data_IF_090746836859
#
_entry.id   IF_090746836859
#
_cell.length_a   1.000
_cell.length_b   1.000
_cell.length_c   1.000
_cell.angle_alpha   90.00
_cell.angle_beta   90.00
_cell.angle_gamma   90.00
#
_symmetry.space_group_name_H-M   'P 1'
#
loop_
_entity.id
_entity.type
_entity.pdbx_description
1 polymer ?
#
# COMPACT_ATOMS: atom_id res chain seq x y z
N UNK A 1 6.45 -30.31 -12.51
CA UNK A 1 5.79 -29.99 -11.55
C UNK A 1 5.75 -28.96 -10.64
N UNK A 2 4.92 -27.36 -11.03
CA UNK A 2 5.44 -26.48 -10.07
C UNK A 2 5.29 -26.69 -8.73
N UNK A 3 6.10 -26.60 -7.97
CA UNK A 3 6.05 -26.45 -6.40
C UNK A 3 5.84 -25.52 -5.58
N UNK A 4 5.37 -25.90 -4.30
CA UNK A 4 5.22 -24.61 -3.32
C UNK A 4 6.70 -23.58 -3.55
N UNK A 5 7.57 -24.09 -2.89
CA UNK A 5 8.43 -23.42 -3.09
C UNK A 5 9.30 -22.48 -4.00
N UNK A 6 9.34 -22.78 -5.38
CA UNK A 6 8.84 -22.69 -6.64
C UNK A 6 8.04 -20.98 -6.90
N UNK A 7 6.68 -21.40 -6.64
CA UNK A 7 5.60 -20.12 -6.07
C UNK A 7 6.01 -18.98 -5.11
N UNK A 8 6.72 -19.77 -3.89
CA UNK A 8 7.27 -18.68 -2.69
C UNK A 8 8.17 -17.97 -3.69
N UNK A 9 9.04 -18.03 -4.45
CA UNK A 9 10.31 -17.54 -4.22
C UNK A 9 9.41 -16.55 -5.46
N UNK A 10 9.00 -17.40 -6.58
CA UNK A 10 8.51 -16.33 -7.75
C UNK A 10 8.03 -14.92 -7.48
N UNK A 11 6.71 -14.99 -6.35
CA UNK A 11 5.56 -14.15 -5.83
C UNK A 11 6.40 -13.28 -4.49
N UNK A 12 7.20 -14.13 -3.51
CA UNK A 12 8.07 -13.29 -3.01
C UNK A 12 9.44 -13.03 -2.66
N UNK A 13 9.96 -13.37 -3.79
CA UNK A 13 11.37 -13.11 -3.92
C UNK A 13 11.80 -12.42 -5.27
N UNK A 14 11.13 -12.78 -6.14
CA UNK A 14 11.38 -11.95 -7.57
C UNK A 14 10.65 -11.05 -8.05
N UNK A 15 8.98 -11.16 -7.71
CA UNK A 15 8.07 -10.43 -8.02
C UNK A 15 7.81 -9.16 -7.53
N UNK A 16 8.20 -8.46 -5.97
CA UNK A 16 8.95 -7.17 -5.77
C UNK A 16 9.77 -6.57 -6.20
N UNK A 17 10.86 -7.07 -6.85
CA UNK A 17 11.66 -6.29 -7.93
C UNK A 17 11.36 -5.78 -9.31
N UNK A 18 10.50 -7.23 -9.98
CA UNK A 18 9.58 -6.75 -10.62
C UNK A 18 8.91 -5.30 -10.80
N UNK A 19 8.09 -5.29 -9.59
CA UNK A 19 7.31 -4.46 -9.21
C UNK A 19 7.48 -3.19 -8.82
N UNK A 20 8.85 -3.13 -8.15
CA UNK A 20 9.71 -2.33 -7.79
C UNK A 20 10.41 -0.78 -9.11
N UNK A 21 11.02 -1.89 -9.90
CA UNK A 21 11.52 -1.24 -11.01
C UNK A 21 10.26 -0.40 -12.11
N UNK A 22 9.30 -1.57 -11.94
CA UNK A 22 7.76 -0.97 -13.32
C UNK A 22 7.47 0.34 -12.57
N UNK A 23 7.53 0.36 -10.95
CA UNK A 23 7.23 1.48 -10.03
C UNK A 23 8.13 2.82 -10.72
N UNK A 24 9.33 2.55 -10.38
CA UNK A 24 10.35 3.38 -10.30
C UNK A 24 10.63 3.85 -11.83
N UNK A 25 10.42 2.91 -13.23
CA UNK A 25 10.63 3.65 -14.10
C UNK A 25 9.40 4.19 -14.83
N UNK A 26 8.09 3.69 -14.53
CA UNK A 26 6.74 4.69 -14.40
C UNK A 26 6.92 5.68 -14.07
N UNK A 27 7.35 5.98 -12.76
CA UNK A 27 7.02 7.15 -12.45
C UNK A 27 8.27 8.41 -13.20
N UNK A 28 9.01 7.63 -13.10
CA UNK A 28 10.54 8.15 -14.02
C UNK A 28 10.03 8.91 -14.96
N UNK A 29 8.87 8.27 -16.12
CA UNK A 29 8.80 7.91 -17.55
C UNK A 29 7.13 9.14 -17.37
N UNK A 30 6.38 8.94 -16.46
CA UNK A 30 5.09 9.99 -16.84
C UNK A 30 5.59 11.23 -16.33
N UNK A 31 6.63 11.42 -15.18
CA UNK A 31 6.97 12.85 -14.17
C UNK A 31 7.21 13.24 -15.94
N UNK A 32 8.69 12.47 -16.70
CA UNK A 32 8.98 13.50 -18.14
C UNK A 32 8.16 13.88 -19.17
N UNK A 33 7.34 12.86 -19.42
CA UNK A 33 6.57 12.59 -20.55
C UNK A 33 5.14 13.41 -20.64
N UNK A 34 4.45 13.28 -19.60
CA UNK A 34 2.68 13.26 -19.00
C UNK A 34 2.57 14.23 -18.19
N UNK A 35 3.41 15.07 -17.51
CA UNK A 35 3.32 15.68 -16.09
C UNK A 35 1.78 16.27 -16.14
N UNK A 36 1.07 16.88 -17.21
CA UNK A 36 0.15 17.74 -17.20
C UNK A 36 -1.38 16.55 -17.08
N UNK A 37 -0.82 15.16 -17.33
CA UNK A 37 -2.11 14.16 -16.89
C UNK A 37 -1.76 13.34 -15.40
N UNK A 38 -1.58 13.89 -14.37
CA UNK A 38 -0.67 13.47 -13.31
C UNK A 38 -2.04 13.74 -11.78
N UNK A 39 -3.02 15.00 -12.75
CA UNK A 39 -3.64 15.23 -11.39
C UNK A 39 -5.19 14.14 -11.48
N UNK A 40 -5.68 13.79 -10.06
CA UNK A 40 -6.71 13.76 -10.15
C UNK A 40 -7.63 14.43 -9.77
N UNK A 41 -8.40 14.48 -11.01
CA UNK A 41 -9.61 15.80 -11.41
C UNK A 41 -10.31 15.25 -9.78
N UNK A 42 -10.56 16.37 -9.30
CA UNK A 42 -11.88 16.28 -8.18
C UNK A 42 -13.60 15.98 -8.83
N UNK A 43 -13.88 14.96 -8.06
CA UNK A 43 -14.92 14.07 -8.66
C UNK A 43 -16.11 15.41 -7.52
N UNK A 44 -15.70 15.80 -7.06
CA UNK A 44 -16.52 16.97 -6.53
C UNK A 44 -17.72 18.36 -7.15
N UNK A 45 -16.83 19.01 -8.69
CA UNK A 45 -17.64 19.16 -9.14
C UNK A 45 -18.83 18.44 -10.32
N UNK A 46 -18.99 16.58 -9.94
CA UNK A 46 -19.69 16.23 -10.62
C UNK A 46 -20.28 15.88 -9.46
N UNK A 47 -20.52 15.60 -8.21
CA UNK A 47 -21.36 16.03 -7.01
C UNK A 47 -20.58 15.86 -5.60
N UNK A 48 -21.14 16.77 -5.09
CA UNK A 48 -20.37 17.20 -3.90
C UNK A 48 -21.37 16.69 -2.37
N UNK A 49 -21.33 15.18 -2.09
CA UNK A 49 -22.04 14.52 -1.52
C UNK A 49 -21.40 14.46 -0.07
N UNK A 50 -21.89 14.20 1.08
CA UNK A 50 -21.34 14.02 2.18
C UNK A 50 -20.40 12.63 2.31
N UNK A 51 -20.53 11.90 0.95
CA UNK A 51 -20.16 10.45 1.37
C UNK A 51 -18.34 10.87 0.66
N UNK A 52 -18.90 11.69 0.15
CA UNK A 52 -16.74 12.09 -0.86
C UNK A 52 -16.64 12.74 0.24
N UNK A 53 -16.88 13.44 1.01
CA UNK A 53 -15.80 14.75 1.93
C UNK A 53 -15.61 13.68 2.82
N UNK A 54 -16.47 13.06 3.46
CA UNK A 54 -16.11 11.92 4.94
C UNK A 54 -14.85 11.05 4.20
N UNK A 55 -15.63 9.89 3.36
CA UNK A 55 -14.94 9.18 2.59
C UNK A 55 -13.25 9.28 2.11
N UNK A 56 -12.83 10.45 1.27
CA UNK A 56 -11.64 11.04 1.02
C UNK A 56 -10.84 11.38 2.18
N UNK A 57 -11.27 12.41 3.23
CA UNK A 57 -11.18 12.84 4.00
C UNK A 57 -10.48 11.25 5.00
N UNK A 58 -10.91 11.02 5.42
CA UNK A 58 -10.84 9.71 6.47
C UNK A 58 -9.71 8.73 5.43
N UNK A 59 -10.08 8.21 4.22
CA UNK A 59 -9.51 7.29 3.66
C UNK A 59 -7.70 8.26 3.38
N UNK A 60 -7.38 9.09 2.90
CA UNK A 60 -6.26 10.03 2.61
C UNK A 60 -5.63 10.32 4.17
N UNK A 61 -6.06 10.78 5.36
CA UNK A 61 -5.40 10.75 6.16
C UNK A 61 -4.56 9.29 6.67
N UNK A 62 -5.74 7.85 6.69
CA UNK A 62 -5.64 6.91 7.39
C UNK A 62 -4.70 5.94 6.33
N UNK A 63 -5.02 6.48 5.30
CA UNK A 63 -3.57 5.41 4.50
C UNK A 63 -2.26 6.04 4.12
N UNK A 64 -2.33 7.06 4.97
CA UNK A 64 -1.00 8.08 4.95
C UNK A 64 -0.35 7.46 6.34
N UNK A 65 -1.27 7.04 7.17
CA UNK A 65 -0.71 6.73 8.19
C UNK A 65 -0.35 5.04 8.53
N UNK A 66 -0.78 4.36 7.80
CA UNK A 66 -0.61 2.74 6.84
C UNK A 66 0.08 2.92 6.44
N UNK A 67 0.57 3.67 5.38
CA UNK A 67 1.89 3.81 4.51
C UNK A 67 3.42 4.17 5.20
N UNK A 68 3.36 5.00 6.14
CA UNK A 68 4.01 5.29 7.15
C UNK A 68 4.08 3.87 8.06
N UNK A 69 3.42 3.31 8.96
CA UNK A 69 3.24 1.94 9.59
C UNK A 69 4.22 1.43 8.71
N UNK A 70 4.26 0.90 7.69
CA UNK A 70 4.54 -0.08 6.95
C UNK A 70 6.33 0.48 6.49
N UNK A 71 6.65 1.30 6.49
CA UNK A 71 7.56 2.00 6.42
C UNK A 71 8.78 1.78 7.87
N UNK A 72 7.76 2.19 8.73
CA UNK A 72 8.62 2.34 10.59
C UNK A 72 8.31 0.80 10.55
N UNK A 73 7.38 -0.17 9.89
CA UNK A 73 7.25 -1.24 11.20
C UNK A 73 8.44 -2.15 10.15
N UNK A 74 8.45 -2.59 8.87
CA UNK A 74 9.12 -3.38 8.08
C UNK A 74 10.93 -2.67 7.91
N UNK A 75 11.04 -1.74 7.73
CA UNK A 75 12.27 -1.56 6.83
C UNK A 75 12.88 -0.58 7.59
N UNK A 76 12.48 -0.34 9.34
CA UNK A 76 13.61 0.49 10.17
C UNK A 76 14.31 -0.88 10.82
N UNK A 77 15.51 -0.96 11.06
CA UNK A 77 16.34 -2.35 11.61
C UNK A 77 16.50 -2.59 12.74
N UNK A 78 16.78 -3.49 13.48
CA UNK A 78 16.58 -3.72 14.76
C UNK A 78 17.78 -2.86 15.58
N UNK A 79 19.10 -2.48 15.10
CA UNK A 79 20.00 -1.80 15.87
C UNK A 79 19.49 -0.29 16.04
N UNK A 80 18.73 -0.11 15.15
CA UNK A 80 18.32 1.44 15.07
C UNK A 80 17.48 1.73 16.46
N UNK A 81 16.46 0.53 16.82
CA UNK A 81 14.88 0.76 17.84
C UNK A 81 15.76 -0.06 18.86
N UNK A 82 16.50 -1.00 18.72
CA UNK A 82 16.43 -1.82 20.42
C UNK A 82 17.09 -1.08 21.55
N UNK A 83 17.40 0.31 21.44
CA UNK A 83 18.42 0.92 22.11
C UNK A 83 17.49 1.90 23.16
N UNK A 84 15.79 1.81 22.52
CA UNK A 84 15.12 2.50 23.32
C UNK A 84 13.80 1.67 23.13
N UNK A 85 13.00 0.86 22.55
CA UNK A 85 11.92 -0.11 22.30
C UNK A 85 12.21 -1.57 22.19
N UNK A 86 11.80 -2.69 23.10
CA UNK A 86 11.79 -4.09 22.21
C UNK A 86 10.90 -4.57 21.04
N UNK A 87 11.76 -5.65 20.76
CA UNK A 87 10.41 -6.01 19.24
C UNK A 87 8.94 -6.90 19.88
N UNK A 88 9.08 -7.12 21.40
CA UNK A 88 7.48 -7.12 21.37
C UNK A 88 6.87 -5.59 21.55
N UNK A 89 7.30 -4.76 22.05
CA UNK A 89 6.73 -3.50 22.61
C UNK A 89 6.48 -2.74 21.10
N UNK A 90 7.48 -3.01 20.21
CA UNK A 90 7.39 -2.75 18.45
C UNK A 90 5.89 -3.32 17.62
N UNK A 91 6.50 -4.73 17.68
CA UNK A 91 5.06 -5.26 17.38
C UNK A 91 3.33 -4.95 17.78
N UNK A 92 3.44 -4.83 19.16
CA UNK A 92 2.03 -4.11 19.64
C UNK A 92 1.86 -2.71 19.04
N UNK A 93 2.38 -2.17 19.02
CA UNK A 93 2.40 -0.64 18.08
C UNK A 93 1.69 -1.13 16.77
N UNK A 94 2.58 -2.12 16.17
CA UNK A 94 2.00 -1.92 14.78
C UNK A 94 0.64 -2.53 14.90
N UNK A 95 0.38 -3.74 15.84
CA UNK A 95 -1.00 -3.92 15.86
C UNK A 95 -2.01 -2.77 16.22
N UNK A 96 -1.77 -2.05 16.87
CA UNK A 96 -2.39 -0.83 17.69
C UNK A 96 -3.22 0.12 16.28
N UNK A 97 -1.65 0.75 16.08
CA UNK A 97 -1.78 1.53 14.76
C UNK A 97 -2.45 0.90 13.59
N UNK A 98 -2.15 -0.30 13.19
CA UNK A 98 -1.72 -1.15 11.98
C UNK A 98 -4.10 -1.08 12.26
N UNK A 99 -4.72 -1.42 12.90
CA UNK A 99 -5.91 -2.00 13.48
C UNK A 99 -6.58 -0.62 13.37
N UNK A 100 -6.36 0.77 14.04
CA UNK A 100 -6.87 2.11 13.71
C UNK A 100 -7.16 2.41 12.69
N UNK A 101 -5.88 2.55 11.99
CA UNK A 101 -5.68 3.13 10.47
C UNK A 101 -5.70 2.59 9.70
N UNK A 102 -6.18 1.33 9.81
CA UNK A 102 -6.62 0.18 8.77
C UNK A 102 -8.17 0.34 8.71
N UNK A 103 -8.85 -0.17 9.82
CA UNK A 103 -9.93 0.71 10.29
C UNK A 103 -10.85 1.63 9.78
N UNK A 104 -10.06 2.50 9.95
CA UNK A 104 -10.23 3.91 9.40
C UNK A 104 -9.98 4.01 7.82
N UNK A 105 -9.07 3.72 7.04
CA UNK A 105 -8.97 3.62 5.63
C UNK A 105 -9.93 2.60 5.12
N UNK A 106 -10.42 1.64 5.52
CA UNK A 106 -11.31 0.62 5.10
C UNK A 106 -12.86 1.35 5.14
N UNK A 107 -13.17 1.87 6.18
CA UNK A 107 -14.63 3.00 6.18
C UNK A 107 -14.09 4.07 4.87
N UNK A 108 -12.97 4.57 4.94
CA UNK A 108 -13.31 5.58 4.19
C UNK A 108 -13.36 5.28 2.80
N UNK A 109 -12.37 4.42 2.19
CA UNK A 109 -12.04 3.31 1.19
C UNK A 109 -13.33 3.13 0.67
N UNK A 110 -14.72 2.13 1.75
CA UNK A 110 -15.91 1.51 1.66
C UNK A 110 -16.63 3.11 0.78
N UNK A 111 -16.61 3.99 1.87
CA UNK A 111 -17.83 4.32 1.06
C UNK A 111 -17.42 5.47 -0.13
N UNK A 112 -16.11 5.89 -0.65
CA UNK A 112 -15.63 5.88 -1.66
C UNK A 112 -16.09 4.54 -2.71
N UNK A 113 -16.17 3.66 -2.75
CA UNK A 113 -16.83 2.49 -3.49
C UNK A 113 -17.68 2.69 -3.76
N UNK A 114 -19.00 2.67 -2.95
CA UNK A 114 -20.44 2.88 -2.61
C UNK A 114 -21.01 3.65 -3.26
N UNK A 115 -20.12 5.17 -3.06
CA UNK A 115 -20.21 6.36 -4.00
C UNK A 115 -20.13 6.21 -5.81
N UNK A 116 -18.76 5.62 -5.81
CA UNK A 116 -18.65 5.13 -7.12
C UNK A 116 -19.15 4.15 -7.98
N UNK A 117 -20.07 3.15 -7.09
CA UNK A 117 -21.23 2.21 -8.07
C UNK A 117 -22.59 3.05 -7.43
N UNK A 118 -22.83 3.81 -6.57
CA UNK A 118 -24.34 3.67 -6.94
C UNK A 118 -24.54 5.27 -7.20
N UNK A 119 -23.85 6.17 -7.35
CA UNK A 119 -23.85 7.21 -7.81
C UNK A 119 -23.60 7.33 -9.71
N UNK A 120 -25.06 7.58 -10.50
CA UNK A 120 -24.96 7.44 -11.52
C UNK A 120 -24.29 8.61 -12.68
N UNK A 121 -23.96 9.70 -11.83
CA UNK A 121 -23.50 10.77 -12.47
C UNK A 121 -21.55 10.24 -12.97
N UNK A 122 -21.17 10.21 -11.05
CA UNK A 122 -19.57 9.45 -11.02
C UNK A 122 -20.04 8.30 -11.89
N UNK A 123 -20.31 7.32 -11.83
CA UNK A 123 -20.34 6.53 -12.75
C UNK A 123 -20.24 6.43 -14.26
N UNK A 124 -20.72 6.87 -14.74
CA UNK A 124 -20.86 7.53 -16.47
C UNK A 124 -19.40 8.41 -16.32
N UNK A 125 -18.94 8.62 -15.56
CA UNK A 125 -17.30 9.45 -15.86
C UNK A 125 -16.50 9.03 -15.45
N UNK A 126 -16.66 7.52 -14.66
CA UNK A 126 -15.21 6.76 -14.31
C UNK A 126 -14.95 6.07 -15.75
N UNK A 127 -13.76 5.99 -15.49
CA UNK A 127 -13.16 4.97 -16.67
C UNK A 127 -12.61 3.52 -15.84
N UNK A 128 -12.21 2.60 -16.62
CA UNK A 128 -12.00 1.42 -15.96
C UNK A 128 -11.42 1.07 -14.88
N UNK A 129 -9.88 1.83 -15.14
CA UNK A 129 -9.38 2.10 -14.24
C UNK A 129 -9.19 2.60 -12.86
N UNK A 130 -10.44 3.16 -12.92
CA UNK A 130 -10.49 3.58 -11.82
C UNK A 130 -11.89 3.11 -10.82
N UNK A 131 -12.27 1.68 -11.36
CA UNK A 131 -12.52 0.94 -10.69
C UNK A 131 -11.76 -0.36 -10.13
N UNK A 132 -10.68 -0.65 -10.97
CA UNK A 132 -9.70 -1.56 -10.99
C UNK A 132 -9.22 -0.97 -10.04
N UNK A 133 -8.87 0.08 -9.69
CA UNK A 133 -7.63 0.65 -8.32
C UNK A 133 -8.72 0.74 -7.28
N UNK A 134 -9.66 1.44 -7.25
CA UNK A 134 -10.62 1.53 -5.79
C UNK A 134 -11.25 0.18 -5.54
N UNK A 135 -11.02 -0.89 -6.25
CA UNK A 135 -11.43 -2.29 -6.02
C UNK A 135 -10.39 -3.49 -5.28
N UNK A 136 -8.83 -2.78 -6.15
CA UNK A 136 -7.87 -3.44 -5.58
C UNK A 136 -7.40 -2.79 -3.76
N UNK A 137 -7.77 -1.53 -4.11
CA UNK A 137 -7.56 -0.63 -2.56
C UNK A 137 -8.07 -1.37 -1.64
N UNK A 138 -9.69 -1.63 -2.06
CA UNK A 138 -10.13 -2.26 -1.10
C UNK A 138 -9.60 -3.72 -0.48
N UNK A 139 -10.15 -4.37 -1.43
CA UNK A 139 -8.86 -5.97 -0.81
C UNK A 139 -7.65 -5.68 -0.31
N UNK A 140 -7.08 -4.59 -0.93
CA UNK A 140 -5.60 -4.80 0.03
C UNK A 140 -5.73 -4.38 1.37
N UNK A 141 -6.63 -3.27 2.14
CA UNK A 141 -7.08 -2.72 3.01
C UNK A 141 -7.54 -3.83 3.88
N UNK A 142 -8.44 -4.55 3.02
CA UNK A 142 -9.15 -5.03 3.68
C UNK A 142 -8.45 -7.11 4.46
N UNK A 143 -7.35 -7.61 3.44
CA UNK A 143 -6.12 -7.91 3.49
C UNK A 143 -5.50 -7.64 4.52
N UNK A 144 -4.92 -6.50 4.73
CA UNK A 144 -4.00 -5.92 5.89
C UNK A 144 -4.16 -5.84 6.89
N UNK A 145 -5.95 -5.56 7.28
CA UNK A 145 -6.65 -5.58 8.56
C UNK A 145 -6.83 -7.20 9.03
N UNK A 146 -6.83 -8.34 8.23
CA UNK A 146 -6.87 -9.13 8.13
C UNK A 146 -5.27 -10.02 8.77
N UNK A 147 -4.45 -9.98 8.10
CA UNK A 147 -2.99 -9.71 8.22
C UNK A 147 -2.65 -9.31 9.77
N UNK A 148 -2.58 -8.21 10.24
CA UNK A 148 -3.03 -7.38 11.47
C UNK A 148 -3.77 -8.10 12.71
N UNK A 149 -4.97 -8.98 12.65
CA UNK A 149 -5.52 -9.72 13.28
C UNK A 149 -4.66 -11.30 13.48
N UNK A 150 -3.98 -11.46 12.26
CA UNK A 150 -3.15 -12.94 12.56
C UNK A 150 -2.12 -12.57 13.16
N UNK A 151 -1.28 -11.60 13.25
CA UNK A 151 -0.20 -10.99 13.88
C UNK A 151 -0.54 -11.11 15.73
N UNK A 152 -2.04 -10.75 15.38
CA UNK A 152 -2.39 -10.89 17.39
C UNK A 152 -1.88 -12.86 17.58
N UNK A 153 -1.75 -13.11 17.01
CA UNK A 153 -2.13 -14.84 17.30
C UNK A 153 -0.17 -15.50 16.87
N UNK A 154 0.01 -15.23 15.87
CA UNK A 154 1.27 -15.02 15.17
C UNK A 154 2.80 -15.40 16.59
N UNK A 155 3.46 -16.23 16.87
CA UNK A 155 5.02 -15.38 16.94
C UNK A 155 5.30 -14.62 17.16
N UNK A 156 6.67 -14.17 18.18
CA UNK A 156 7.24 -13.04 17.69
C UNK A 156 8.20 -12.59 16.40
N UNK A 157 8.75 -14.40 16.35
CA UNK A 157 9.61 -14.70 15.47
C UNK A 157 8.98 -14.60 13.86
N UNK A 158 7.60 -15.09 13.73
CA UNK A 158 7.09 -14.42 13.21
C UNK A 158 6.78 -13.41 12.41
N UNK A 159 6.60 -12.12 13.23
CA UNK A 159 6.35 -11.16 12.78
C UNK A 159 7.62 -10.19 12.90
N UNK A 160 9.04 -11.13 13.52
CA UNK A 160 10.40 -10.54 13.13
C UNK A 160 10.54 -11.32 11.17
N UNK A 161 10.40 -12.33 11.01
CA UNK A 161 10.52 -12.57 9.74
C UNK A 161 9.97 -11.99 8.60
N UNK A 162 8.88 -11.09 8.44
CA UNK A 162 8.19 -10.10 7.59
C UNK A 162 9.13 -9.10 7.82
N UNK A 163 9.27 -8.40 8.26
CA UNK A 163 10.19 -7.40 9.12
C UNK A 163 11.87 -7.62 7.89
N UNK A 164 12.54 -8.91 8.78
CA UNK A 164 13.86 -9.41 7.82
C UNK A 164 13.77 -9.69 6.12
N UNK A 165 12.76 -9.90 5.72
CA UNK A 165 12.19 -10.64 4.42
C UNK A 165 11.99 -8.81 3.39
N UNK A 166 11.37 -7.89 4.30
CA UNK A 166 11.14 -6.50 3.50
C UNK A 166 12.33 -5.66 3.72
N UNK A 167 13.27 -5.82 4.70
CA UNK A 167 14.10 -5.58 4.77
C UNK A 167 15.75 -6.41 3.95
N UNK A 168 15.50 -7.56 3.61
CA UNK A 168 16.30 -8.08 2.15
C UNK A 168 15.90 -7.99 1.00
N UNK A 169 14.71 -7.57 0.65
CA UNK A 169 14.38 -6.97 -0.52
C UNK A 169 15.30 -5.84 -1.04
N UNK A 170 15.74 -4.48 0.02
CA UNK A 170 16.52 -3.39 -0.04
C UNK A 170 17.41 -3.81 -0.14
N UNK A 171 17.83 -4.60 0.58
CA UNK A 171 19.64 -5.33 0.42
C UNK A 171 20.04 -6.44 -0.66
N UNK A 172 19.19 -6.62 -0.97
CA UNK A 172 19.07 -7.86 -2.49
C UNK A 172 19.82 -9.26 -2.16
N UNK A 173 19.26 -9.63 -0.67
CA UNK A 173 19.72 -10.69 -0.36
C UNK A 173 18.70 -12.39 -0.88
N UNK A 174 19.44 -13.16 -1.88
CA UNK A 174 18.61 -13.84 -2.78
C UNK A 174 17.23 -14.74 -2.05
N UNK A 175 17.82 -14.83 -1.20
CA UNK A 175 16.76 -16.03 0.14
C UNK A 175 16.07 -15.83 0.89
N UNK A 176 15.80 -14.20 0.78
CA UNK A 176 15.45 -13.34 2.23
C UNK A 176 13.80 -14.06 1.52
N UNK A 177 12.84 -14.56 0.37
CA UNK A 177 11.68 -15.29 0.64
C UNK A 177 11.64 -16.08 1.60
N UNK A 178 12.63 -16.83 2.12
CA UNK A 178 12.71 -17.67 2.93
C UNK A 178 12.28 -17.52 4.28
N UNK A 179 12.48 -16.41 4.58
CA UNK A 179 11.79 -15.88 6.13
C UNK A 179 10.23 -15.48 6.16
N UNK A 180 9.69 -16.17 5.17
CA UNK A 180 8.26 -15.97 4.90
C UNK A 180 7.57 -16.98 4.01
N UNK A 181 7.93 -17.95 3.85
CA UNK A 181 7.72 -18.92 3.23
C UNK A 181 6.89 -20.10 3.84
N UNK A 182 6.68 -19.64 4.79
CA UNK A 182 5.72 -20.58 5.76
C UNK A 182 4.40 -19.86 6.06
N UNK A 183 4.73 -18.54 5.85
CA UNK A 183 4.07 -17.38 6.47
C UNK A 183 2.62 -17.68 5.71
N UNK A 184 1.42 -17.70 6.64
CA UNK A 184 -0.02 -17.73 6.53
C UNK A 184 -0.25 -17.19 4.88
N UNK A 185 -1.36 -17.61 4.49
CA UNK A 185 -1.94 -17.50 2.77
C UNK A 185 -2.20 -15.89 2.70
N UNK A 186 -2.89 -15.52 3.83
CA UNK A 186 -3.32 -14.21 3.95
C UNK A 186 -2.03 -13.14 3.74
N UNK A 187 -0.99 -13.50 4.66
CA UNK A 187 0.29 -12.63 4.29
C UNK A 187 0.86 -12.42 2.59
N UNK A 188 0.48 -13.82 2.38
CA UNK A 188 1.24 -13.85 0.79
C UNK A 188 0.39 -13.29 -0.26
N UNK A 189 -1.12 -12.90 -0.11
CA UNK A 189 -1.91 -12.65 -1.10
C UNK A 189 -1.87 -10.76 -0.47
N UNK A 190 -2.01 -10.50 0.16
CA UNK A 190 -1.53 -9.36 0.70
C UNK A 190 -0.19 -8.40 0.05
N UNK A 191 0.41 -9.50 0.56
CA UNK A 191 1.90 -8.89 -0.40
C UNK A 191 1.90 -8.98 -1.65
N UNK A 192 1.76 -9.88 -2.46
CA UNK A 192 1.13 -9.71 -4.11
C UNK A 192 0.20 -9.02 -4.60
N UNK A 193 -0.79 -8.90 -3.84
CA UNK A 193 -1.59 -7.95 -4.29
C UNK A 193 -1.06 -6.27 -3.57
N UNK A 194 -0.48 -5.98 -3.17
CA UNK A 194 0.00 -4.77 -2.94
C UNK A 194 1.41 -4.53 -3.87
N UNK A 195 1.84 -5.40 -4.64
CA UNK A 195 2.86 -5.29 -5.70
C UNK A 195 2.44 -5.16 -7.05
N UNK A 196 0.82 -5.72 -7.23
CA UNK A 196 0.37 -5.98 -8.50
C UNK A 196 -0.29 -4.20 -8.38
N UNK A 197 -0.71 -3.65 -7.12
CA UNK A 197 -0.72 -1.93 -6.95
C UNK A 197 0.39 -1.25 -7.36
N UNK A 198 1.57 -1.70 -6.51
CA UNK A 198 2.74 -1.12 -7.55
C UNK A 198 3.44 -1.14 -8.92
N UNK A 199 2.87 -2.31 -9.25
CA UNK A 199 2.66 -2.59 -10.96
C UNK A 199 2.21 -1.71 -11.91
N UNK A 200 0.68 -1.53 -10.77
CA UNK A 200 -0.29 -0.39 -12.35
C UNK A 200 -0.16 1.44 -11.81
N UNK A 201 0.60 1.59 -10.32
CA UNK A 201 0.52 2.92 -9.60
C UNK A 201 0.85 3.98 -10.97
N UNK A 202 1.09 3.67 -11.42
CA UNK A 202 2.33 4.59 -12.52
C UNK A 202 1.37 4.95 -13.69
N UNK A 203 0.13 3.99 -13.98
CA UNK A 203 -0.87 4.12 -14.89
C UNK A 203 -1.92 4.47 -14.62
N UNK A 204 -2.08 4.70 -13.09
CA UNK A 204 -3.49 5.48 -12.76
C UNK A 204 -3.32 6.43 -11.66
N UNK A 205 -4.82 6.95 -11.29
CA UNK A 205 -4.60 8.33 -10.70
C UNK A 205 -3.59 8.25 -9.09
N UNK A 206 -3.13 6.77 -8.54
CA UNK A 206 -2.33 6.84 -7.36
C UNK A 206 -1.28 7.86 -7.46
N UNK A 207 -0.73 8.53 -8.96
CA UNK A 207 0.58 9.03 -9.04
C UNK A 207 0.03 10.59 -8.22
N UNK A 208 -0.90 10.95 -8.10
CA UNK A 208 -1.18 12.14 -7.08
C UNK A 208 -0.60 12.05 -5.79
N UNK A 209 -0.45 10.70 -5.44
CA UNK A 209 -0.23 10.61 -3.79
C UNK A 209 1.11 11.47 -3.91
N UNK A 210 2.15 10.92 -4.90
CA UNK A 210 3.62 11.21 -4.83
C UNK A 210 3.78 12.64 -5.81
N UNK A 211 3.54 12.71 -6.76
CA UNK A 211 3.57 13.94 -7.34
C UNK A 211 3.03 14.99 -6.70
N UNK A 212 1.88 15.34 -6.55
CA UNK A 212 1.18 16.11 -6.02
C UNK A 212 2.60 17.30 -4.86
N UNK A 213 2.97 16.96 -3.71
CA UNK A 213 3.39 17.01 -2.62
C UNK A 213 5.15 17.38 -3.39
N UNK A 214 5.51 16.74 -4.44
CA UNK A 214 7.24 16.59 -5.31
C UNK A 214 6.88 17.98 -6.13
N UNK A 215 5.79 18.10 -6.57
CA UNK A 215 5.63 19.37 -7.67
C UNK A 215 5.26 20.83 -7.05
N UNK A 216 4.24 20.08 -5.70
CA UNK A 216 4.36 21.90 -4.83
C UNK A 216 5.96 21.84 -4.06
N UNK A 217 6.49 21.23 -3.70
CA UNK A 217 7.75 21.52 -3.39
C UNK A 217 8.78 22.38 -4.16
N UNK A 218 8.74 21.67 -5.12
CA UNK A 218 9.58 22.40 -6.80
C UNK A 218 8.93 23.98 -6.93
N UNK A 219 7.79 24.11 -7.02
CA UNK A 219 7.32 25.29 -7.27
C UNK A 219 7.70 26.33 -5.64
N UNK A 220 7.59 25.87 -5.10
CA UNK A 220 7.99 26.66 -3.84
C UNK A 220 9.20 27.31 -3.91
N UNK A 221 10.28 26.61 -4.26
CA UNK A 221 11.74 26.50 -4.16
C UNK A 221 11.95 27.53 -5.43
N UNK A 222 11.08 27.75 -6.47
CA UNK A 222 11.44 28.21 -7.58
C UNK A 222 10.88 29.83 -7.85
N UNK A 223 10.27 30.28 -6.47
CA UNK A 223 9.47 31.62 -5.98
C UNK A 223 11.07 32.15 -5.06
#
# INVERSE_FOLDING_TARGET
MITAEYLNNFFLGYLPYVALTVLATGLIYRTIRRNNTIQASSSQFISNDKSLRWGSTLFHYAILLVLLGHILGLLTPEWLYNWFMTNETKRLLAILMGSISGAAALVGITLLVVRRFSNKRVWATSKIQDYVIVVLLLVQISLGLWCTYITTQSSLEDYMGMEYWAQGIFIFEPDSWKYIADADLIYKLHIVNGFLIFIIFPFTKLMHMIMVPVLYAIDHFRK
#
